data_IF_965277548746
#
_entry.id   IF_965277548746
#
_cell.length_a   1.000
_cell.length_b   1.000
_cell.length_c   1.000
_cell.angle_alpha   90.00
_cell.angle_beta   90.00
_cell.angle_gamma   90.00
#
_symmetry.space_group_name_H-M   'P 1'
#
loop_
_entity.id
_entity.type
_entity.pdbx_description
1 polymer ?
#
# COMPACT_ATOMS: atom_id res chain seq x y z
N UNK A 1 16.47 11.91 4.03
CA UNK A 1 16.10 12.79 3.59
C UNK A 1 14.85 12.27 2.11
N UNK A 2 13.84 12.27 2.64
CA UNK A 2 12.86 12.07 2.20
C UNK A 2 11.74 13.08 2.84
N UNK A 3 11.40 14.57 2.06
CA UNK A 3 10.31 15.44 2.17
C UNK A 3 8.97 14.51 2.03
N UNK A 4 9.01 13.87 3.27
CA UNK A 4 7.78 12.41 4.02
C UNK A 4 6.86 13.07 4.81
N UNK A 5 5.73 13.63 4.50
CA UNK A 5 4.50 14.43 5.00
C UNK A 5 3.62 15.56 3.74
N UNK A 6 2.44 15.15 3.55
CA UNK A 6 1.67 15.66 2.54
C UNK A 6 2.16 15.91 1.32
N UNK A 7 1.81 14.93 0.03
CA UNK A 7 2.56 15.38 -1.66
C UNK A 7 2.10 17.05 -1.77
N UNK A 8 3.09 17.59 -1.76
CA UNK A 8 2.89 19.04 -2.73
C UNK A 8 3.92 19.05 -3.85
N UNK A 9 4.00 19.15 -4.85
CA UNK A 9 5.06 19.84 -6.00
C UNK A 9 4.78 21.09 -5.60
N UNK A 10 5.76 21.86 -5.72
CA UNK A 10 6.16 23.13 -5.38
C UNK A 10 6.98 24.26 -6.80
N UNK A 11 6.47 24.81 -7.34
CA UNK A 11 7.22 25.54 -7.79
C UNK A 11 6.95 26.91 -7.82
N UNK A 12 7.82 27.91 -7.38
CA UNK A 12 8.26 29.13 -6.69
C UNK A 12 8.69 29.80 -7.79
N UNK A 13 7.42 31.10 -8.17
CA UNK A 13 8.04 31.90 -9.18
C UNK A 13 7.26 33.05 -8.14
N UNK A 14 8.39 34.24 -8.26
CA UNK A 14 8.90 35.45 -7.11
C UNK A 14 7.40 35.69 -6.41
N UNK A 15 6.12 36.03 -7.21
CA UNK A 15 4.81 36.16 -6.14
C UNK A 15 3.84 35.21 -6.28
N UNK A 16 4.26 34.09 -7.06
CA UNK A 16 3.05 32.78 -7.19
C UNK A 16 3.42 31.75 -6.59
N UNK A 17 2.94 30.91 -5.82
CA UNK A 17 2.77 29.75 -5.47
C UNK A 17 2.37 28.58 -5.77
N UNK A 18 2.83 27.55 -6.49
CA UNK A 18 1.84 26.26 -7.42
C UNK A 18 1.94 25.03 -6.05
N UNK A 19 0.42 24.51 -6.30
CA UNK A 19 0.11 23.50 -5.32
C UNK A 19 -0.20 22.20 -5.87
N UNK A 20 -0.07 21.54 -6.16
CA UNK A 20 -0.36 20.06 -6.49
C UNK A 20 -0.66 18.91 -5.38
N UNK A 21 -1.89 18.49 -4.82
CA UNK A 21 -2.04 17.45 -4.25
C UNK A 21 -1.61 16.20 -4.83
N UNK A 22 -0.67 15.63 -5.10
CA UNK A 22 -0.29 14.34 -5.65
C UNK A 22 -1.15 13.00 -5.24
N UNK A 23 -1.47 13.11 -4.51
CA UNK A 23 -2.38 11.81 -4.40
C UNK A 23 -3.30 12.09 -4.76
N UNK A 24 -4.34 13.05 -5.25
CA UNK A 24 -5.61 13.57 -5.63
C UNK A 24 -5.62 13.75 -6.46
N UNK A 25 -4.24 14.11 -7.61
CA UNK A 25 -4.60 14.66 -8.92
C UNK A 25 -2.76 14.76 -9.39
N UNK A 26 -2.77 14.06 -10.43
CA UNK A 26 -1.43 14.12 -11.38
C UNK A 26 -1.49 15.29 -11.85
N UNK A 27 -1.56 16.93 -11.36
CA UNK A 27 -0.91 17.52 -12.92
C UNK A 27 0.54 17.92 -13.11
N UNK A 28 0.82 17.76 -14.18
CA UNK A 28 2.28 17.53 -14.43
C UNK A 28 2.74 19.01 -14.70
N UNK A 29 4.01 19.23 -14.53
CA UNK A 29 4.49 20.94 -14.81
C UNK A 29 4.53 20.63 -15.93
N UNK A 30 4.80 22.27 -16.26
CA UNK A 30 4.73 23.80 -15.57
C UNK A 30 3.31 23.73 -14.95
N UNK A 31 2.11 22.78 -15.18
CA UNK A 31 0.81 23.44 -14.01
C UNK A 31 0.62 23.24 -12.64
N UNK A 32 -0.37 23.37 -12.04
CA UNK A 32 -0.64 23.07 -10.82
C UNK A 32 -1.68 23.11 -10.42
N UNK A 33 -2.72 22.52 -9.77
CA UNK A 33 -3.73 22.26 -9.50
C UNK A 33 -4.85 23.66 -8.40
N UNK A 34 -3.60 24.15 -7.60
CA UNK A 34 -4.04 25.10 -7.27
C UNK A 34 -2.65 26.72 -7.29
N UNK A 35 -3.40 27.67 -7.92
CA UNK A 35 -1.82 28.86 -7.93
C UNK A 35 -2.90 29.86 -6.85
N UNK A 36 -1.55 30.36 -6.14
CA UNK A 36 -1.82 31.16 -4.98
C UNK A 36 -1.05 32.39 -4.94
N UNK A 37 -1.87 33.56 -5.45
CA UNK A 37 -1.08 34.86 -5.46
C UNK A 37 -0.16 35.57 -4.18
N UNK A 38 0.40 36.01 -3.89
CA UNK A 38 0.96 36.41 -2.34
C UNK A 38 1.73 37.54 -2.98
N UNK A 39 1.88 38.73 -1.95
CA UNK A 39 1.76 40.05 -1.99
C UNK A 39 3.33 40.29 -1.70
N UNK A 40 3.86 39.10 -1.49
CA UNK A 40 5.67 39.05 -1.59
C UNK A 40 6.24 37.82 -1.81
N UNK A 41 7.56 37.96 -1.96
CA UNK A 41 8.08 36.75 -2.31
C UNK A 41 8.73 35.80 -1.59
N UNK A 42 8.05 34.63 -1.67
CA UNK A 42 7.85 33.32 -1.11
C UNK A 42 9.58 32.48 -1.11
N UNK A 43 10.24 32.73 0.30
CA UNK A 43 11.29 31.93 0.06
C UNK A 43 11.74 30.95 0.90
N UNK A 44 10.55 30.54 1.70
CA UNK A 44 10.47 28.62 1.70
C UNK A 44 8.82 28.68 1.81
N UNK A 45 8.44 27.12 2.10
CA UNK A 45 7.30 26.80 2.94
C UNK A 45 7.36 25.10 3.50
N UNK A 46 6.58 24.91 4.30
CA UNK A 46 6.57 23.68 5.05
C UNK A 46 5.17 23.47 5.32
N UNK A 47 4.87 22.19 5.37
CA UNK A 47 3.19 21.04 5.66
C UNK A 47 3.35 20.81 6.89
N UNK A 48 2.33 21.04 7.53
CA UNK A 48 1.81 20.32 9.08
C UNK A 48 2.19 18.78 8.82
N UNK A 49 2.03 18.09 9.93
CA UNK A 49 1.94 16.56 9.90
C UNK A 49 1.10 16.06 9.70
N UNK A 50 -0.39 16.67 8.97
CA UNK A 50 -1.64 16.56 8.53
C UNK A 50 -1.25 16.54 7.69
N UNK A 51 -0.71 17.65 7.00
CA UNK A 51 -0.82 17.91 5.73
C UNK A 51 -1.94 19.09 5.56
N UNK A 52 -2.54 19.61 6.15
CA UNK A 52 -3.60 20.47 5.93
C UNK A 52 -3.46 21.74 6.29
N UNK A 53 -2.41 22.67 6.60
CA UNK A 53 -2.03 23.41 6.99
C UNK A 53 -0.83 23.97 6.23
N UNK A 54 -0.22 24.86 5.45
CA UNK A 54 0.84 25.35 4.96
C UNK A 54 1.36 26.39 5.15
N UNK A 55 2.62 26.33 5.90
CA UNK A 55 2.99 27.41 6.25
C UNK A 55 4.18 28.38 4.87
N UNK A 56 4.09 29.38 4.74
CA UNK A 56 4.91 30.28 3.82
C UNK A 56 5.62 31.19 4.27
N UNK A 57 6.93 31.07 4.23
CA UNK A 57 7.67 32.09 4.15
C UNK A 57 7.44 33.46 3.25
N UNK A 58 7.96 34.63 3.65
CA UNK A 58 8.26 35.63 3.24
C UNK A 58 9.39 36.17 3.94
N UNK A 59 9.90 38.04 3.68
CA UNK A 59 11.24 38.45 4.26
C UNK A 59 10.60 38.95 5.83
N UNK A 60 9.33 39.57 5.49
CA UNK A 60 8.54 40.44 6.50
C UNK A 60 7.88 39.49 7.53
N UNK A 61 7.18 38.45 7.19
CA UNK A 61 6.58 37.66 7.52
C UNK A 61 6.31 36.16 7.36
N UNK A 62 5.89 35.13 7.98
CA UNK A 62 5.14 34.06 7.94
C UNK A 62 3.49 33.65 7.80
N UNK A 63 3.29 33.00 7.07
CA UNK A 63 1.74 33.16 6.85
C UNK A 63 1.13 31.66 6.66
N UNK A 64 0.27 31.41 8.02
CA UNK A 64 -0.58 29.89 7.87
C UNK A 64 -1.70 29.51 6.70
N UNK A 65 -1.72 28.85 5.76
CA UNK A 65 -2.60 28.76 5.08
C UNK A 65 -3.29 27.30 5.55
N UNK A 66 -4.76 27.44 5.62
CA UNK A 66 -5.81 26.17 5.90
C UNK A 66 -5.77 26.26 4.52
N UNK A 67 -5.72 24.17 3.92
CA UNK A 67 -6.10 23.66 3.09
C UNK A 67 -6.44 22.57 3.37
N UNK A 68 -7.85 21.87 3.11
CA UNK A 68 -9.10 20.79 3.45
C UNK A 68 -8.58 19.92 2.00
N UNK A 69 -7.97 18.81 2.00
CA UNK A 69 -8.12 17.60 1.27
C UNK A 69 -8.92 16.85 1.21
N UNK A 70 -10.00 17.14 2.21
CA UNK A 70 -11.11 16.21 2.41
C UNK A 70 -12.73 16.30 1.36
N UNK A 71 -12.31 17.60 0.26
CA UNK A 71 -13.83 17.66 -0.37
C UNK A 71 -13.16 17.99 -1.60
N UNK A 72 -14.14 17.01 -2.71
CA UNK A 72 -14.03 17.17 -4.05
C UNK A 72 -14.84 18.09 -5.01
N UNK A 73 -14.49 19.22 -5.55
CA UNK A 73 -13.05 19.32 -5.81
C UNK A 73 -12.28 19.78 -4.82
N UNK A 74 -10.96 19.86 -4.22
CA UNK A 74 -10.27 20.68 -3.57
C UNK A 74 -9.94 21.75 -3.44
N UNK A 75 -10.57 22.63 -2.71
CA UNK A 75 -10.50 24.53 -2.69
C UNK A 75 -9.23 24.96 -2.52
N UNK A 76 -9.44 26.03 -2.91
CA UNK A 76 -8.18 26.60 -2.69
C UNK A 76 -7.41 26.66 -1.49
N UNK A 77 -6.26 27.13 -1.01
CA UNK A 77 -6.12 27.35 0.04
C UNK A 77 -6.70 28.67 0.50
N UNK A 78 -6.64 28.81 1.96
CA UNK A 78 -7.17 30.31 2.86
C UNK A 78 -6.38 30.41 3.84
N UNK A 79 -6.20 31.54 3.92
CA UNK A 79 -5.23 32.32 4.66
C UNK A 79 -5.70 32.44 6.11
N UNK A 80 -5.25 31.71 7.06
CA UNK A 80 -5.62 31.48 8.49
C UNK A 80 -5.48 32.21 9.37
N UNK A 81 -3.61 32.73 9.30
CA UNK A 81 -3.29 33.37 10.16
C UNK A 81 -1.94 34.25 9.72
N UNK A 82 -1.29 35.28 10.12
CA UNK A 82 -0.07 35.51 9.70
C UNK A 82 1.19 36.39 10.84
N UNK A 83 1.81 36.14 10.96
CA UNK A 83 3.23 36.27 11.81
C UNK A 83 3.90 37.20 11.36
N UNK A 84 4.04 38.39 11.88
CA UNK A 84 5.61 39.30 11.59
C UNK A 84 6.57 38.54 11.84
N UNK A 85 7.59 38.71 11.19
CA UNK A 85 9.23 38.66 11.78
C UNK A 85 9.59 39.89 12.36
N UNK A 86 10.38 39.69 13.21
CA UNK A 86 11.23 40.55 14.13
C UNK A 86 12.40 41.41 13.25
N UNK A 87 12.00 42.61 12.47
CA UNK A 87 12.17 43.33 11.90
C UNK A 87 14.24 43.73 12.09
N UNK A 88 15.04 42.86 12.87
CA UNK A 88 15.92 43.32 12.77
C UNK A 88 17.25 43.63 11.49
N UNK A 89 18.08 44.55 11.34
CA UNK A 89 18.50 45.60 10.67
C UNK A 89 19.00 44.37 9.80
N UNK A 90 19.62 43.44 10.13
CA UNK A 90 20.81 42.89 10.07
C UNK A 90 19.90 40.84 9.89
N UNK A 91 18.71 40.68 10.44
CA UNK A 91 18.26 38.95 10.06
C UNK A 91 17.41 38.61 9.18
N UNK A 92 17.76 37.80 8.12
CA UNK A 92 17.34 37.73 7.26
C UNK A 92 16.78 36.40 7.41
N UNK A 93 15.58 35.84 6.91
CA UNK A 93 14.70 34.52 6.71
C UNK A 93 15.08 33.86 5.77
N UNK A 94 15.80 32.27 6.57
CA UNK A 94 16.66 31.23 5.25
C UNK A 94 15.44 30.25 5.20
N UNK A 95 15.05 29.89 6.21
CA UNK A 95 13.58 28.20 5.74
C UNK A 95 12.85 28.04 6.98
N UNK A 96 12.08 27.49 6.60
CA UNK A 96 10.42 26.98 7.40
C UNK A 96 10.71 25.36 7.90
N UNK A 97 9.90 25.21 8.93
CA UNK A 97 10.14 23.66 9.02
C UNK A 97 8.58 23.77 9.90
N UNK A 98 8.07 22.52 9.99
CA UNK A 98 6.44 22.85 10.69
C UNK A 98 6.38 21.52 11.46
N UNK A 99 6.30 21.48 12.78
CA UNK A 99 6.26 20.35 13.54
C UNK A 99 4.65 20.41 14.52
N UNK A 100 4.60 18.89 14.03
CA UNK A 100 2.98 18.37 14.54
C UNK A 100 2.10 19.34 13.97
N UNK A 101 1.55 20.03 14.32
CA UNK A 101 0.08 20.65 13.51
C UNK A 101 0.08 22.55 14.47
N UNK A 102 0.97 22.64 15.20
CA UNK A 102 0.96 24.35 15.90
C UNK A 102 2.55 24.81 16.19
N UNK A 103 3.35 24.18 15.71
CA UNK A 103 4.70 24.62 15.93
C UNK A 103 5.43 25.24 14.57
N UNK A 104 5.76 26.11 14.41
CA UNK A 104 6.54 26.71 13.07
C UNK A 104 8.02 27.47 13.63
N UNK A 105 8.99 26.64 12.85
CA UNK A 105 10.60 27.16 13.41
C UNK A 105 10.96 27.48 11.96
N UNK A 106 11.71 28.94 12.33
CA UNK A 106 12.25 29.83 11.20
C UNK A 106 13.98 29.35 11.73
N UNK A 107 14.55 29.50 10.84
CA UNK A 107 16.01 29.50 10.58
C UNK A 107 16.02 30.90 10.04
N UNK A 108 17.01 32.08 10.72
CA UNK A 108 17.02 33.43 10.86
C UNK A 108 18.90 33.27 10.42
N UNK A 109 19.17 34.16 9.98
CA UNK A 109 20.98 34.24 10.07
C UNK A 109 21.01 35.88 10.42
N UNK A 110 21.79 36.47 11.52
CA UNK A 110 22.33 37.73 11.47
C UNK A 110 23.61 38.01 10.81
N UNK A 111 23.93 38.36 10.15
CA UNK A 111 25.13 37.95 9.00
C UNK A 111 25.87 37.18 8.76
N UNK A 112 27.03 37.48 8.79
CA UNK A 112 27.55 36.27 8.13
C UNK A 112 28.28 34.39 8.35
N UNK A 113 28.05 35.28 10.53
CA UNK A 113 28.40 34.08 11.17
C UNK A 113 27.59 33.52 12.80
N UNK A 114 26.37 34.10 12.57
CA UNK A 114 25.14 34.07 13.47
C UNK A 114 23.95 33.87 12.60
N UNK A 115 23.61 32.34 13.40
CA UNK A 115 22.22 32.22 13.37
C UNK A 115 21.62 31.89 13.98
N UNK A 116 20.18 31.38 14.02
CA UNK A 116 19.47 31.63 15.54
C UNK A 116 18.07 30.54 14.75
N UNK A 117 17.30 29.99 15.29
CA UNK A 117 15.99 29.30 14.96
C UNK A 117 14.90 30.00 15.96
N UNK A 118 13.83 30.64 15.42
CA UNK A 118 12.75 30.22 16.70
C UNK A 118 11.84 29.48 16.11
N UNK A 119 11.32 29.37 17.33
CA UNK A 119 10.16 28.71 17.33
C UNK A 119 9.07 29.76 17.66
N UNK A 120 7.70 29.27 17.18
CA UNK A 120 6.39 30.00 16.96
C UNK A 120 5.00 28.93 17.29
N UNK A 121 4.77 29.07 18.35
CA UNK A 121 3.36 28.49 19.04
C UNK A 121 2.31 29.44 18.57
N UNK A 122 1.53 28.54 17.09
CA UNK A 122 0.25 29.05 16.45
C UNK A 122 -0.73 29.58 17.56
N UNK A 123 -0.97 28.43 18.65
CA UNK A 123 -1.98 28.82 19.37
C UNK A 123 -1.69 30.25 20.43
N UNK A 124 -0.88 29.99 20.97
CA UNK A 124 -0.33 31.21 22.04
C UNK A 124 0.01 32.63 21.10
N UNK A 125 0.37 32.64 19.80
CA UNK A 125 1.38 33.14 19.09
C UNK A 125 2.01 33.70 19.82
N UNK A 126 3.13 32.66 20.98
CA UNK A 126 4.45 33.68 21.40
C UNK A 126 5.45 32.62 20.57
N UNK A 127 6.58 33.96 20.32
CA UNK A 127 7.80 33.41 19.31
C UNK A 127 9.15 33.37 20.70
N UNK A 128 9.86 32.58 20.88
CA UNK A 128 11.25 32.18 21.56
C UNK A 128 11.97 31.46 20.77
N UNK A 129 13.16 31.86 20.80
CA UNK A 129 15.13 31.38 20.63
C UNK A 129 14.57 29.87 20.79
N UNK A 130 14.59 28.85 20.45
CA UNK A 130 14.81 27.91 20.14
C UNK A 130 16.26 27.08 20.13
N UNK A 131 17.03 27.86 19.26
CA UNK A 131 18.50 27.62 18.83
C UNK A 131 18.93 28.42 18.91
N UNK A 132 20.26 28.82 19.11
CA UNK A 132 21.09 30.02 18.87
C UNK A 132 22.63 29.29 18.69
N UNK A 133 22.89 29.48 17.28
CA UNK A 133 24.45 28.85 17.10
C UNK A 133 25.09 29.48 17.90
N UNK A 134 26.65 28.77 18.35
CA UNK A 134 27.65 29.35 18.80
C UNK A 134 28.44 30.36 17.73
N UNK A 135 29.23 31.14 17.88
CA UNK A 135 30.41 31.98 17.06
C UNK A 135 30.96 31.10 16.18
N UNK A 136 31.04 29.46 16.35
CA UNK A 136 31.95 29.26 14.93
C UNK A 136 31.32 28.31 14.37
N UNK A 137 29.80 28.03 14.79
CA UNK A 137 28.81 26.71 14.32
C UNK A 137 28.35 27.53 13.05
N UNK A 138 27.87 26.97 12.17
CA UNK A 138 27.47 27.31 11.19
C UNK A 138 26.00 26.09 10.83
N UNK A 139 25.05 27.25 11.00
CA UNK A 139 23.61 26.31 10.75
C UNK A 139 23.80 26.17 9.10
N UNK A 140 23.01 25.26 8.32
CA UNK A 140 23.28 24.77 7.36
C UNK A 140 21.10 24.46 6.63
N UNK A 141 21.07 23.91 7.42
CA UNK A 141 19.44 23.71 7.62
C UNK A 141 18.60 23.45 8.19
N UNK A 142 17.33 23.29 8.37
CA UNK A 142 16.63 22.62 8.95
C UNK A 142 15.23 21.88 8.46
N UNK A 143 14.93 20.61 9.26
CA UNK A 143 13.74 19.53 8.61
C UNK A 143 13.25 19.28 9.52
N UNK A 144 11.52 18.88 9.56
CA UNK A 144 11.19 18.02 10.88
C UNK A 144 11.63 16.13 9.95
N UNK A 145 11.50 15.45 11.02
CA UNK A 145 11.77 14.31 11.50
C UNK A 145 10.54 13.71 10.71
N UNK A 146 11.02 12.30 10.44
CA UNK A 146 9.64 11.60 9.35
C UNK A 146 8.30 11.93 10.40
N UNK A 147 8.29 11.76 11.71
CA UNK A 147 6.63 11.50 11.86
C UNK A 147 6.34 13.08 12.26
N UNK A 148 6.83 14.08 11.96
CA UNK A 148 7.38 15.72 12.19
C UNK A 148 7.24 15.93 13.86
N UNK A 149 7.74 14.88 14.37
CA UNK A 149 7.05 14.96 15.90
C UNK A 149 8.89 16.07 16.65
N UNK A 150 10.06 15.84 15.89
CA UNK A 150 11.19 15.95 16.43
C UNK A 150 11.63 17.16 15.10
N UNK A 151 12.47 18.57 15.29
CA UNK A 151 13.28 18.96 14.65
C UNK A 151 14.65 18.82 14.29
N UNK A 152 15.00 18.67 13.21
CA UNK A 152 16.44 17.98 12.91
C UNK A 152 17.15 19.40 12.55
N UNK A 153 18.49 19.61 12.83
CA UNK A 153 19.30 20.51 12.28
C UNK A 153 20.15 20.09 11.81
N UNK A 154 20.86 20.97 10.20
CA UNK A 154 22.35 20.50 10.12
C UNK A 154 22.97 21.48 10.09
N UNK A 155 24.36 21.22 10.55
CA UNK A 155 25.28 22.17 11.59
C UNK A 155 26.53 21.57 10.84
N UNK A 156 27.84 22.83 10.85
CA UNK A 156 29.00 22.48 11.07
C UNK A 156 29.75 23.39 11.86
N UNK A 157 30.16 22.43 13.07
CA UNK A 157 30.33 22.74 13.99
C UNK A 157 31.59 23.55 14.50
N UNK A 158 32.45 23.37 13.45
CA UNK A 158 34.17 24.59 12.97
C UNK A 158 34.21 24.50 11.61
N UNK A 159 34.79 25.65 10.73
CA UNK A 159 35.17 25.56 9.66
C UNK A 159 35.77 24.39 8.68
N UNK A 160 35.67 23.39 8.16
CA UNK A 160 36.27 22.57 7.23
C UNK A 160 35.90 21.14 7.98
N UNK A 161 35.18 21.05 9.28
CA UNK A 161 34.24 20.05 9.28
C UNK A 161 33.48 19.43 8.90
N UNK A 162 32.80 17.96 8.68
CA UNK A 162 31.73 17.70 7.75
C UNK A 162 30.41 18.19 8.40
N UNK A 163 29.51 18.13 7.37
CA UNK A 163 28.31 18.49 7.92
C UNK A 163 27.35 17.56 9.32
N UNK A 164 27.67 18.02 10.45
CA UNK A 164 26.72 16.58 11.67
C UNK A 164 25.22 17.53 11.22
N UNK A 165 24.48 16.28 11.93
CA UNK A 165 23.18 16.53 12.62
C UNK A 165 22.97 16.59 14.04
N UNK A 166 21.83 16.86 14.34
CA UNK A 166 21.21 17.20 15.26
C UNK A 166 20.02 16.82 15.70
N UNK A 167 19.36 16.59 16.50
CA UNK A 167 17.88 17.14 17.03
C UNK A 167 18.01 18.25 17.89
N UNK A 168 16.33 19.13 17.87
CA UNK A 168 16.26 19.85 19.07
C UNK A 168 15.06 19.17 19.34
N UNK A 169 15.56 18.07 20.09
CA UNK A 169 14.77 17.29 21.49
C UNK A 169 13.79 18.54 22.42
N UNK A 170 12.07 18.14 22.25
CA UNK A 170 11.36 18.85 23.10
C UNK A 170 11.39 18.96 24.73
N UNK A 171 11.96 19.37 25.53
CA UNK A 171 11.89 19.19 26.50
C UNK A 171 10.35 19.96 27.19
N UNK A 172 9.52 18.45 27.89
CA UNK A 172 8.66 19.06 28.49
C UNK A 172 9.18 19.81 29.78
N UNK A 173 9.27 21.48 30.01
CA UNK A 173 10.28 22.14 31.21
C UNK A 173 11.31 22.09 31.19
N UNK A 174 11.80 22.83 31.00
CA UNK A 174 13.07 23.26 31.58
C UNK A 174 14.61 22.87 31.48
N UNK A 175 14.96 22.90 30.23
CA UNK A 175 16.54 22.54 29.73
C UNK A 175 16.82 22.35 28.52
N UNK A 176 17.75 23.04 27.59
CA UNK A 176 18.01 22.73 26.16
C UNK A 176 18.95 21.35 26.49
N UNK A 177 18.45 20.12 25.21
CA UNK A 177 19.77 19.14 25.35
C UNK A 177 19.96 18.92 23.87
N UNK A 178 20.61 19.58 23.40
CA UNK A 178 21.47 19.15 21.96
C UNK A 178 22.14 17.97 21.93
N UNK A 179 21.77 16.52 21.62
CA UNK A 179 22.36 15.41 21.02
C UNK A 179 22.95 15.23 19.77
N UNK A 180 24.45 15.21 19.69
CA UNK A 180 24.70 15.08 18.30
C UNK A 180 24.98 13.64 17.76
N UNK A 181 24.13 13.68 16.71
CA UNK A 181 24.49 12.57 15.62
C UNK A 181 25.39 12.57 15.06
N UNK A 182 26.02 12.12 14.85
CA UNK A 182 27.63 11.67 14.01
C UNK A 182 26.93 10.14 12.73
N UNK A 183 26.27 10.67 11.87
CA UNK A 183 26.75 9.56 10.78
C UNK A 183 25.76 10.41 9.53
N UNK A 184 26.87 10.35 8.15
CA UNK A 184 25.43 10.81 6.93
C UNK A 184 24.43 10.32 6.74
N UNK A 185 23.35 10.50 6.30
CA UNK A 185 22.27 10.84 5.79
C UNK A 185 22.08 10.50 4.30
N UNK A 186 22.72 10.07 3.26
CA UNK A 186 21.81 9.65 2.55
C UNK A 186 21.77 7.88 2.02
N UNK A 187 21.14 6.99 1.91
CA UNK A 187 20.98 5.53 1.64
C UNK A 187 20.93 4.63 2.90
N UNK A 188 19.51 5.52 3.97
CA UNK A 188 19.16 4.46 4.75
C UNK A 188 17.50 4.84 5.12
N UNK A 189 16.79 3.59 3.89
CA UNK A 189 15.46 3.65 4.16
C UNK A 189 15.10 1.80 4.60
N UNK A 190 14.38 1.33 5.08
CA UNK A 190 13.92 0.21 5.37
C UNK A 190 15.05 -0.74 6.23
N UNK A 191 14.28 -1.39 7.83
CA UNK A 191 14.96 -2.37 8.38
C UNK A 191 16.07 -1.16 9.63
N UNK A 192 15.59 -2.07 10.68
CA UNK A 192 16.21 -1.33 11.85
C UNK A 192 17.28 -0.40 12.15
N UNK A 193 17.71 0.36 12.77
CA UNK A 193 19.31 0.79 13.38
C UNK A 193 20.02 0.40 13.68
N UNK A 194 20.16 -1.14 13.56
CA UNK A 194 20.84 -2.02 14.29
C UNK A 194 21.60 -2.86 13.42
N UNK A 195 21.27 -3.22 11.84
CA UNK A 195 21.55 -3.99 10.80
C UNK A 195 22.28 -3.18 9.71
N UNK A 196 23.55 -3.31 9.65
CA UNK A 196 24.24 -3.24 8.15
C UNK A 196 23.49 -3.26 7.21
N UNK A 197 23.15 -2.24 6.36
CA UNK A 197 22.38 -1.79 5.76
C UNK A 197 23.12 -2.31 3.93
N UNK A 198 22.74 -3.27 3.94
CA UNK A 198 23.79 -4.04 3.01
C UNK A 198 23.14 -3.47 1.17
N UNK A 199 23.15 -2.42 0.34
CA UNK A 199 22.90 -2.44 -0.70
C UNK A 199 22.62 -3.20 -1.39
N UNK A 200 21.81 -3.72 -2.07
CA UNK A 200 21.16 -5.04 -2.90
C UNK A 200 22.31 -5.28 -4.07
N UNK A 201 22.18 -6.02 -4.68
CA UNK A 201 22.86 -6.28 -6.13
C UNK A 201 22.02 -5.88 -6.91
N UNK A 202 22.29 -5.43 -8.05
CA UNK A 202 22.22 -4.49 -9.30
C UNK A 202 21.49 -5.47 -10.20
N UNK A 203 20.26 -6.28 -9.17
CA UNK A 203 19.90 -7.56 -10.23
C UNK A 203 17.99 -7.08 -9.86
N UNK A 204 17.50 -6.13 -10.59
CA UNK A 204 16.00 -6.19 -10.08
C UNK A 204 14.70 -7.02 -10.96
N UNK A 205 15.57 -7.72 -11.71
CA UNK A 205 14.75 -8.94 -11.88
C UNK A 205 14.30 -10.25 -10.87
N UNK A 206 15.24 -10.13 -10.06
CA UNK A 206 14.99 -11.29 -8.71
C UNK A 206 15.12 -10.86 -7.61
N UNK A 207 15.40 -9.26 -7.09
CA UNK A 207 15.28 -8.94 -6.01
C UNK A 207 14.43 -7.61 -6.07
N UNK A 208 13.42 -8.14 -5.02
CA UNK A 208 12.18 -7.29 -4.99
C UNK A 208 12.23 -5.33 -4.61
N UNK A 209 13.67 -5.65 -4.13
CA UNK A 209 14.52 -4.33 -3.20
C UNK A 209 14.92 -3.65 -4.67
N UNK A 210 15.37 -4.00 -5.76
CA UNK A 210 15.70 -3.34 -6.97
C UNK A 210 14.57 -2.99 -8.07
N UNK A 211 15.05 -1.66 -8.80
CA UNK A 211 13.99 -1.07 -9.34
C UNK A 211 14.83 -0.31 -10.68
N UNK A 212 14.47 -0.55 -11.80
CA UNK A 212 15.24 0.49 -12.53
C UNK A 212 14.15 1.57 -12.92
N UNK A 213 14.98 2.64 -13.12
CA UNK A 213 14.85 3.89 -13.32
C UNK A 213 15.11 5.14 -14.70
N UNK A 214 14.21 5.82 -15.04
CA UNK A 214 15.17 6.70 -16.18
C UNK A 214 16.44 7.43 -15.34
N UNK A 215 17.71 7.61 -15.87
CA UNK A 215 18.95 8.01 -15.73
C UNK A 215 18.65 9.51 -15.47
N UNK A 216 18.86 10.14 -14.16
CA UNK A 216 18.99 11.67 -13.85
C UNK A 216 17.65 11.97 -12.95
N UNK A 217 16.64 10.64 -12.97
CA UNK A 217 15.46 11.46 -12.29
C UNK A 217 15.71 11.37 -10.60
N UNK A 218 14.86 12.29 -10.45
CA UNK A 218 14.33 12.73 -8.97
C UNK A 218 13.39 12.22 -8.24
N UNK A 219 13.67 11.68 -6.80
CA UNK A 219 12.56 11.39 -6.11
C UNK A 219 11.77 12.89 -5.68
N UNK A 220 10.75 13.15 -5.94
CA UNK A 220 9.97 14.27 -5.49
C UNK A 220 9.00 13.72 -4.22
N UNK A 221 8.56 12.78 -4.26
CA UNK A 221 7.84 12.30 -2.89
C UNK A 221 7.38 10.85 -3.24
N UNK A 222 7.66 10.16 -1.71
CA UNK A 222 6.69 8.83 -1.32
C UNK A 222 5.23 9.01 -0.66
N UNK A 223 4.56 8.19 -1.27
CA UNK A 223 3.17 8.10 -0.87
C UNK A 223 2.83 6.55 -0.15
N UNK A 224 3.20 6.12 1.24
CA UNK A 224 2.88 5.18 1.65
C UNK A 224 1.85 4.67 1.76
N UNK A 225 0.33 5.45 1.83
CA UNK A 225 -1.11 5.32 1.93
C UNK A 225 -1.60 4.63 0.40
N UNK A 226 -0.90 4.74 -0.52
CA UNK A 226 -1.32 4.02 -1.70
C UNK A 226 -0.02 3.28 -2.67
N UNK A 227 1.20 2.91 -1.81
CA UNK A 227 2.39 2.34 -2.30
C UNK A 227 3.23 3.32 -3.21
N UNK A 228 2.82 4.48 -3.26
CA UNK A 228 3.28 5.08 -4.54
C UNK A 228 4.55 6.19 -4.45
N UNK A 229 5.75 5.92 -5.05
CA UNK A 229 7.02 6.96 -5.45
C UNK A 229 7.05 7.80 -6.96
N UNK A 230 7.03 8.80 -6.63
CA UNK A 230 6.80 9.74 -7.31
C UNK A 230 8.52 10.38 -7.89
N UNK A 231 8.42 10.43 -8.86
CA UNK A 231 10.09 10.72 -9.71
C UNK A 231 9.63 11.92 -10.65
N UNK A 232 10.72 12.59 -11.04
CA UNK A 232 10.56 13.24 -11.86
C UNK A 232 11.76 13.58 -12.77
N UNK A 233 11.68 13.07 -14.02
CA UNK A 233 12.70 12.92 -15.03
C UNK A 233 13.50 14.36 -15.25
N UNK A 234 14.77 14.22 -15.84
CA UNK A 234 15.20 15.14 -16.09
C UNK A 234 14.70 16.16 -17.57
N UNK A 235 13.61 15.70 -18.12
CA UNK A 235 13.25 16.51 -18.84
C UNK A 235 11.62 17.45 -17.81
N UNK A 236 11.69 17.03 -17.03
CA UNK A 236 10.29 17.68 -16.15
C UNK A 236 9.23 17.26 -16.15
N UNK A 237 9.31 15.73 -17.11
CA UNK A 237 7.78 15.07 -16.58
C UNK A 237 8.15 14.18 -15.49
N UNK A 238 6.98 14.05 -14.52
CA UNK A 238 6.52 13.47 -13.28
C UNK A 238 5.93 11.59 -13.93
N UNK A 239 7.08 10.54 -13.00
CA UNK A 239 6.26 10.04 -13.23
C UNK A 239 6.11 8.74 -11.58
N UNK A 240 4.77 8.53 -11.88
CA UNK A 240 4.48 7.98 -10.42
C UNK A 240 4.52 6.07 -10.89
N UNK A 241 5.49 5.36 -9.66
CA UNK A 241 5.83 4.41 -9.70
C UNK A 241 5.85 3.52 -8.45
N UNK A 242 5.13 2.22 -8.76
CA UNK A 242 4.74 1.82 -7.42
C UNK A 242 6.11 0.15 -7.11
N UNK A 243 6.90 0.52 -5.97
CA UNK A 243 8.17 -0.03 -5.85
C UNK A 243 7.78 -1.18 -4.69
N UNK A 244 8.19 -2.80 -5.99
CA UNK A 244 7.84 -3.89 -5.32
C UNK A 244 7.93 -4.02 -3.97
N UNK A 245 8.86 -3.79 -3.44
CA UNK A 245 9.11 -3.46 -1.51
C UNK A 245 8.32 -2.66 -1.02
N UNK A 246 8.02 -1.53 -1.43
CA UNK A 246 7.06 -1.00 -0.91
C UNK A 246 5.50 -1.79 -0.88
N UNK A 247 5.43 -2.04 -1.62
CA UNK A 247 3.79 -2.67 -2.21
C UNK A 247 3.77 -3.74 -1.45
N UNK A 248 4.77 -4.46 -0.86
CA UNK A 248 4.82 -5.74 -0.41
C UNK A 248 4.96 -5.49 1.37
N UNK A 249 5.63 -4.66 1.68
CA UNK A 249 5.62 -4.05 3.03
C UNK A 249 3.89 -3.71 3.36
N UNK A 250 3.46 -2.78 2.91
CA UNK A 250 1.80 -3.02 2.55
C UNK A 250 1.28 -3.72 2.98
N UNK A 251 1.66 -4.96 2.37
CA UNK A 251 0.75 -6.07 2.42
C UNK A 251 1.03 -7.67 3.61
N UNK A 252 2.09 -6.82 3.92
CA UNK A 252 2.91 -7.63 4.74
C UNK A 252 1.89 -7.01 6.43
N UNK A 253 1.81 -5.92 6.14
CA UNK A 253 0.88 -4.94 7.38
C UNK A 253 -0.01 -5.10 7.64
N UNK A 254 -0.71 -5.51 5.90
CA UNK A 254 -2.18 -6.15 6.55
C UNK A 254 -2.61 -7.19 7.26
N UNK A 255 -1.41 -7.98 6.67
CA UNK A 255 -1.75 -9.35 7.07
C UNK A 255 -1.36 -9.21 8.27
N UNK A 256 -0.55 -8.56 9.09
CA UNK A 256 -0.47 -8.65 10.56
C UNK A 256 -1.54 -8.32 11.14
N UNK A 257 -2.27 -7.18 10.61
CA UNK A 257 -3.32 -6.63 11.16
C UNK A 257 -4.81 -7.18 11.17
N UNK A 258 -4.48 -8.68 10.38
CA UNK A 258 -5.80 -9.41 9.92
C UNK A 258 -6.60 -9.06 9.06
N UNK A 259 -6.34 -7.37 8.12
CA UNK A 259 -7.12 -7.03 7.35
C UNK A 259 -6.66 -7.69 5.94
N UNK A 260 -7.53 -8.93 5.96
CA UNK A 260 -7.73 -9.61 4.67
C UNK A 260 -8.52 -9.35 3.52
N UNK A 261 -9.27 -7.90 3.13
CA UNK A 261 -9.62 -7.29 2.33
C UNK A 261 -9.27 -6.43 1.46
N UNK A 262 -7.98 -5.62 2.33
CA UNK A 262 -7.21 -4.54 1.97
C UNK A 262 -6.03 -5.46 1.58
N UNK A 263 -5.04 -6.64 2.24
CA UNK A 263 -4.39 -7.08 1.72
C UNK A 263 -4.76 -7.80 0.06
N UNK A 264 -5.78 -8.09 0.02
CA UNK A 264 -6.61 -9.15 -0.72
C UNK A 264 -6.77 -7.57 -2.44
N UNK A 265 -7.31 -6.78 -2.07
CA UNK A 265 -7.46 -5.82 -3.21
C UNK A 265 -5.85 -5.32 -3.59
N UNK A 266 -5.21 -4.97 -2.80
CA UNK A 266 -4.02 -4.53 -3.19
C UNK A 266 -3.03 -5.98 -3.68
N UNK A 267 -3.26 -6.89 -3.67
CA UNK A 267 -2.70 -7.87 -4.61
C UNK A 267 -3.21 -8.14 -6.20
N UNK A 268 -4.43 -7.92 -6.01
CA UNK A 268 -5.36 -7.67 -7.38
C UNK A 268 -5.20 -6.90 -8.24
N UNK A 269 -5.07 -4.87 -7.44
CA UNK A 269 -4.33 -4.38 -8.00
C UNK A 269 -3.26 -3.93 -8.55
N UNK A 270 -2.14 -4.29 -8.07
CA UNK A 270 -0.77 -4.16 -8.04
C UNK A 270 -0.22 -5.27 -8.86
N UNK A 271 -1.20 -6.46 -9.37
CA UNK A 271 -0.83 -7.72 -9.60
C UNK A 271 0.78 -8.84 -8.95
N UNK A 272 -0.10 -8.41 -7.77
CA UNK A 272 0.73 -9.29 -7.05
C UNK A 272 0.43 -10.58 -6.78
N UNK A 273 1.16 -12.06 -6.60
CA UNK A 273 0.77 -13.02 -6.40
C UNK A 273 -0.28 -13.16 -4.96
N UNK A 274 -1.05 -13.80 -5.25
CA UNK A 274 -2.07 -13.62 -3.67
C UNK A 274 -1.51 -14.65 -2.74
N UNK A 275 -0.80 -15.43 -3.33
CA UNK A 275 -0.16 -16.38 -2.55
C UNK A 275 0.24 -16.20 -1.07
N UNK A 276 1.17 -14.73 -1.32
CA UNK A 276 2.03 -14.11 0.01
C UNK A 276 0.38 -14.01 1.02
N UNK A 277 -0.61 -13.92 0.39
CA UNK A 277 -1.68 -13.85 1.79
C UNK A 277 -2.13 -15.01 2.62
N UNK A 278 -1.59 -15.80 2.37
CA UNK A 278 -1.18 -17.23 3.49
C UNK A 278 0.57 -17.46 3.93
N UNK A 279 1.29 -17.46 2.50
CA UNK A 279 2.49 -17.86 2.29
C UNK A 279 3.68 -17.14 3.80
N UNK A 280 3.72 -15.57 3.88
CA UNK A 280 3.75 -14.77 4.98
C UNK A 280 3.49 -15.40 6.51
N UNK A 281 2.54 -15.21 6.69
CA UNK A 281 1.78 -15.76 7.98
C UNK A 281 0.87 -16.92 7.71
N UNK A 282 1.67 -18.53 7.87
CA UNK A 282 0.56 -19.25 7.06
C UNK A 282 -0.53 -20.29 8.47
N UNK A 283 0.02 -20.24 9.46
CA UNK A 283 -1.08 -20.53 10.54
C UNK A 283 -1.90 -19.60 11.08
N UNK A 284 -1.51 -18.33 11.19
CA UNK A 284 -2.53 -17.06 11.12
C UNK A 284 -3.80 -17.05 10.17
N UNK A 285 -3.48 -17.33 9.11
CA UNK A 285 -4.00 -17.50 8.32
C UNK A 285 -5.42 -18.70 8.28
N UNK A 286 -4.55 -20.12 8.65
CA UNK A 286 -5.11 -21.13 8.61
C UNK A 286 -6.19 -20.56 9.50
N UNK A 287 -6.02 -20.05 10.36
CA UNK A 287 -6.93 -19.84 11.73
C UNK A 287 -8.06 -18.92 10.89
N UNK A 288 -7.62 -18.07 10.35
CA UNK A 288 -8.31 -16.22 9.88
C UNK A 288 -9.08 -16.97 8.75
N UNK A 289 -9.47 -18.26 8.08
CA UNK A 289 -9.90 -18.30 6.79
C UNK A 289 -11.48 -18.12 6.84
N UNK A 290 -12.45 -18.15 8.47
CA UNK A 290 -13.70 -17.84 8.23
C UNK A 290 -13.37 -15.85 8.29
N UNK A 291 -12.30 -15.49 8.69
CA UNK A 291 -12.32 -14.18 8.72
C UNK A 291 -12.19 -13.49 7.04
N UNK A 292 -11.16 -14.14 6.50
CA UNK A 292 -10.99 -13.89 5.11
C UNK A 292 -12.07 -13.95 4.38
N UNK A 293 -13.06 -15.17 4.45
CA UNK A 293 -14.25 -15.20 3.82
C UNK A 293 -15.69 -13.89 4.06
N UNK A 294 -15.70 -13.72 5.27
CA UNK A 294 -16.32 -12.31 5.71
C UNK A 294 -15.55 -10.92 5.00
N UNK A 295 -14.40 -10.69 5.05
CA UNK A 295 -13.99 -9.58 5.20
C UNK A 295 -14.00 -9.40 2.78
N UNK A 296 -13.48 -10.35 2.68
CA UNK A 296 -13.85 -10.71 1.17
C UNK A 296 -15.26 -10.30 0.35
N UNK A 297 -15.77 -11.13 1.34
CA UNK A 297 -17.37 -11.23 0.76
C UNK A 297 -18.04 -11.48 -0.64
N UNK A 298 -17.47 -11.52 -1.81
CA UNK A 298 -17.26 -11.47 -3.16
C UNK A 298 -17.70 -12.67 -3.43
N UNK A 299 -18.41 -13.50 -3.85
CA UNK A 299 -18.13 -15.23 -4.46
C UNK A 299 -16.63 -15.35 -5.97
N UNK A 300 -16.71 -14.30 -6.44
CA UNK A 300 -15.54 -14.27 -7.50
C UNK A 300 -14.04 -14.08 -7.38
N UNK A 301 -14.34 -13.25 -5.99
CA UNK A 301 -12.94 -12.91 -5.35
C UNK A 301 -12.27 -13.88 -4.58
N UNK A 302 -13.36 -14.44 -3.96
CA UNK A 302 -12.48 -15.91 -3.37
C UNK A 302 -12.47 -17.28 -4.58
N UNK A 303 -12.73 -17.28 -5.73
CA UNK A 303 -12.57 -18.03 -6.51
C UNK A 303 -11.48 -17.75 -6.89
N UNK A 304 -11.19 -16.51 -7.19
CA UNK A 304 -10.10 -16.13 -8.18
C UNK A 304 -8.61 -15.74 -6.71
N UNK A 305 -9.13 -16.17 -5.85
CA UNK A 305 -7.81 -16.58 -4.96
C UNK A 305 -7.72 -17.95 -5.01
N UNK A 306 -8.87 -18.64 -4.40
CA UNK A 306 -8.50 -20.21 -4.69
C UNK A 306 -8.08 -20.78 -6.01
N UNK A 307 -8.82 -19.73 -7.21
CA UNK A 307 -7.73 -20.69 -8.90
C UNK A 307 -6.29 -20.10 -9.34
N UNK A 308 -5.67 -19.16 -8.15
CA UNK A 308 -4.52 -18.83 -8.06
C UNK A 308 -3.90 -19.23 -7.43
N UNK A 309 -4.24 -20.65 -6.21
CA UNK A 309 -3.17 -21.02 -5.33
C UNK A 309 -2.20 -21.71 -6.12
N UNK A 310 -1.00 -21.57 -5.64
CA UNK A 310 0.24 -22.57 -6.42
C UNK A 310 0.95 -22.80 -4.94
N UNK A 311 2.09 -23.22 -5.22
CA UNK A 311 3.11 -24.17 -4.46
C UNK A 311 3.37 -22.65 -3.85
N UNK A 312 4.47 -22.79 -2.50
CA UNK A 312 5.00 -21.55 -2.16
C UNK A 312 5.85 -21.21 -2.73
N UNK A 313 5.35 -19.45 -2.86
CA UNK A 313 6.33 -18.96 -3.92
C UNK A 313 7.38 -17.85 -3.11
N UNK A 314 6.66 -17.56 -1.89
CA UNK A 314 7.57 -16.03 -1.67
C UNK A 314 8.02 -16.62 -0.03
N UNK A 315 9.47 -16.82 -0.34
CA UNK A 315 10.64 -16.89 0.67
C UNK A 315 10.26 -15.06 1.15
N UNK A 316 10.89 -14.97 2.57
CA UNK A 316 10.41 -13.73 3.41
C UNK A 316 12.13 -13.02 3.63
N UNK A 317 11.99 -12.54 2.30
CA UNK A 317 13.22 -11.58 1.41
C UNK A 317 13.82 -10.64 2.72
N UNK A 318 13.14 -10.22 3.84
CA UNK A 318 13.49 -9.38 4.79
C UNK A 318 13.93 -9.98 5.70
N UNK A 319 14.10 -11.41 5.86
CA UNK A 319 15.06 -11.96 6.62
C UNK A 319 16.26 -12.32 6.07
N UNK A 320 17.48 -11.46 6.17
CA UNK A 320 18.84 -11.74 5.99
C UNK A 320 19.05 -13.39 5.68
N UNK A 321 19.31 -13.74 4.72
CA UNK A 321 19.95 -15.17 4.62
C UNK A 321 21.10 -14.83 5.61
N UNK A 322 21.34 -14.55 7.24
CA UNK A 322 22.60 -15.05 7.69
C UNK A 322 23.11 -16.36 7.65
N UNK A 323 24.69 -16.31 6.95
CA UNK A 323 25.05 -17.87 6.69
C UNK A 323 24.75 -18.76 7.51
N UNK A 324 23.89 -19.69 7.24
CA UNK A 324 24.36 -21.34 7.33
C UNK A 324 23.53 -21.95 6.20
N UNK A 325 24.88 -22.36 5.15
CA UNK A 325 24.28 -23.37 4.29
C UNK A 325 24.71 -24.54 4.92
N UNK A 326 24.32 -24.81 5.88
CA UNK A 326 24.89 -26.44 6.66
C UNK A 326 23.92 -26.56 7.42
N UNK A 327 22.60 -26.01 7.55
CA UNK A 327 21.35 -26.37 8.78
C UNK A 327 20.00 -27.11 7.73
N UNK A 328 20.12 -28.55 7.76
CA UNK A 328 19.25 -29.51 7.54
C UNK A 328 17.95 -29.23 7.25
N UNK A 329 17.37 -29.69 5.73
CA UNK A 329 16.02 -29.17 5.25
C UNK A 329 15.18 -29.57 6.08
N UNK A 330 14.40 -28.15 6.66
CA UNK A 330 13.07 -28.00 7.26
C UNK A 330 12.24 -28.92 6.71
N UNK A 331 11.20 -29.61 7.44
CA UNK A 331 10.43 -30.36 7.13
C UNK A 331 9.89 -29.98 5.64
N UNK A 332 9.70 -30.34 4.17
CA UNK A 332 9.31 -30.62 3.13
C UNK A 332 7.79 -31.09 3.62
N UNK A 333 6.99 -30.50 4.16
CA UNK A 333 5.17 -30.92 3.55
C UNK A 333 5.41 -30.71 2.11
N UNK A 334 4.88 -31.67 1.39
CA UNK A 334 4.96 -31.66 0.37
C UNK A 334 3.80 -30.90 -0.71
N UNK A 335 4.33 -29.93 -1.44
CA UNK A 335 3.92 -28.51 -1.97
C UNK A 335 2.27 -28.95 -2.56
N UNK A 336 1.69 -30.35 -2.57
CA UNK A 336 0.50 -30.74 -2.90
C UNK A 336 0.02 -30.34 -1.40
N UNK A 337 0.21 -30.17 -0.33
CA UNK A 337 -0.46 -30.57 0.60
C UNK A 337 -0.76 -29.02 1.32
N UNK A 338 -0.15 -27.98 0.56
CA UNK A 338 -0.60 -26.73 0.93
C UNK A 338 -1.86 -26.41 0.44
N UNK A 339 -2.17 -26.57 -0.90
CA UNK A 339 -3.42 -26.17 -1.36
C UNK A 339 -4.49 -27.01 -1.26
N UNK A 340 -4.12 -28.47 -0.95
CA UNK A 340 -5.60 -28.99 -0.33
C UNK A 340 -5.84 -28.69 0.98
N UNK A 341 -4.75 -28.49 1.90
CA UNK A 341 -5.12 -27.67 3.25
C UNK A 341 -5.83 -26.74 3.33
N UNK A 342 -5.43 -25.32 2.27
CA UNK A 342 -6.35 -24.47 1.73
C UNK A 342 -7.69 -24.83 1.39
N UNK A 343 -8.12 -25.51 0.50
CA UNK A 343 -9.29 -25.77 0.31
C UNK A 343 -10.49 -26.37 1.20
N UNK A 344 -9.71 -27.26 1.99
CA UNK A 344 -10.08 -28.21 2.92
C UNK A 344 -10.42 -27.28 4.08
N UNK A 345 -9.82 -26.06 4.13
CA UNK A 345 -10.18 -25.10 5.20
C UNK A 345 -11.42 -24.10 4.87
N UNK A 346 -11.15 -23.79 3.66
CA UNK A 346 -12.70 -23.48 2.40
C UNK A 346 -13.43 -24.20 2.56
N UNK A 347 -13.70 -25.15 2.30
CA UNK A 347 -14.68 -26.40 2.26
C UNK A 347 -15.08 -26.18 3.89
N UNK A 348 -14.55 -26.62 4.54
CA UNK A 348 -15.23 -26.48 6.14
C UNK A 348 -15.69 -25.18 6.33
N UNK A 349 -15.39 -23.96 6.14
CA UNK A 349 -15.97 -22.56 6.44
C UNK A 349 -16.83 -22.43 5.24
N UNK A 350 -17.54 -22.67 4.11
CA UNK A 350 -18.53 -22.77 3.44
C UNK A 350 -19.20 -23.62 3.51
N UNK A 351 -19.24 -24.62 4.30
CA UNK A 351 -20.29 -25.72 4.23
C UNK A 351 -21.53 -25.32 4.44
N UNK A 352 -21.71 -24.42 5.37
CA UNK A 352 -22.92 -24.24 5.60
C UNK A 352 -23.43 -23.00 4.48
N UNK A 353 -22.83 -22.46 3.39
CA UNK A 353 -23.32 -21.38 2.77
C UNK A 353 -23.09 -21.85 1.26
N UNK A 354 -23.67 -23.12 1.27
CA UNK A 354 -23.72 -23.74 -0.34
C UNK A 354 -24.60 -23.31 -0.94
N UNK A 355 -25.69 -22.34 -0.99
CA UNK A 355 -26.60 -21.30 -1.49
C UNK A 355 -26.23 -20.27 -2.37
N UNK A 356 -25.17 -19.45 -1.03
CA UNK A 356 -24.77 -18.45 -1.96
C UNK A 356 -23.37 -18.56 -2.30
N UNK A 357 -22.45 -19.62 -2.30
CA UNK A 357 -21.24 -19.84 -2.11
C UNK A 357 -20.71 -21.15 -3.34
N UNK A 358 -21.37 -21.41 -3.93
CA UNK A 358 -21.55 -22.31 -4.90
C UNK A 358 -20.37 -22.90 -5.66
N UNK A 359 -20.09 -21.73 -6.36
CA UNK A 359 -18.67 -21.72 -7.41
C UNK A 359 -17.35 -21.52 -6.42
N UNK A 360 -17.72 -21.20 -4.96
CA UNK A 360 -16.50 -21.54 -4.23
C UNK A 360 -15.73 -22.60 -3.71
N UNK A 361 -17.23 -23.43 -3.05
CA UNK A 361 -17.14 -24.77 -3.16
C UNK A 361 -16.46 -25.62 -4.05
N UNK A 362 -17.15 -26.03 -5.59
CA UNK A 362 -16.67 -25.83 -6.54
C UNK A 362 -15.44 -25.96 -7.04
N UNK A 363 -14.87 -24.88 -6.85
CA UNK A 363 -13.82 -24.55 -6.87
C UNK A 363 -12.78 -25.06 -5.92
N UNK A 364 -13.05 -25.16 -4.75
CA UNK A 364 -11.95 -25.96 -3.97
C UNK A 364 -11.60 -27.07 -4.41
N UNK A 365 -12.68 -27.98 -4.87
CA UNK A 365 -13.01 -29.47 -4.79
C UNK A 365 -11.82 -29.59 -6.53
N UNK A 366 -12.03 -28.65 -7.56
CA UNK A 366 -10.96 -28.84 -8.62
C UNK A 366 -10.29 -28.69 -8.87
N UNK A 367 -9.55 -27.67 -7.89
CA UNK A 367 -8.35 -26.96 -7.27
C UNK A 367 -7.22 -27.77 -6.72
N UNK A 368 -7.97 -28.78 -6.17
CA UNK A 368 -6.99 -29.96 -5.02
C UNK A 368 -6.18 -30.17 -6.10
N UNK A 369 -4.58 -30.82 -5.95
CA UNK A 369 -3.87 -31.65 -6.28
C UNK A 369 -3.60 -33.07 -5.59
N UNK A 370 -4.00 -34.10 -6.41
CA UNK A 370 -4.94 -33.95 -7.43
C UNK A 370 -6.40 -33.47 -7.52
N UNK A 371 -6.90 -33.21 -8.06
CA UNK A 371 -8.39 -32.83 -8.68
C UNK A 371 -9.69 -33.37 -8.11
N UNK A 372 -10.05 -33.38 -6.91
CA UNK A 372 -11.27 -33.90 -6.54
C UNK A 372 -13.00 -34.41 -7.41
N UNK A 373 -12.85 -34.54 -8.34
CA UNK A 373 -14.04 -34.04 -9.13
C UNK A 373 -14.71 -35.22 -8.41
N UNK A 374 -14.56 -35.82 -7.91
CA UNK A 374 -15.55 -36.84 -7.66
C UNK A 374 -16.77 -35.79 -6.49
N UNK A 375 -15.87 -35.81 -4.99
CA UNK A 375 -16.26 -34.77 -4.00
C UNK A 375 -17.26 -33.81 -5.12
N UNK A 376 -16.80 -33.00 -5.74
CA UNK A 376 -17.64 -31.82 -6.90
C UNK A 376 -18.01 -32.53 -7.29
N UNK A 377 -18.29 -33.66 -8.14
CA UNK A 377 -19.77 -34.14 -8.77
C UNK A 377 -20.73 -34.62 -7.37
N UNK A 378 -20.50 -35.15 -6.20
CA UNK A 378 -21.11 -35.49 -5.45
C UNK A 378 -21.90 -34.26 -5.08
N UNK A 379 -21.51 -33.20 -4.89
CA UNK A 379 -21.88 -31.86 -4.31
C UNK A 379 -22.83 -31.59 -5.21
N UNK A 380 -22.61 -31.48 -6.97
CA UNK A 380 -23.93 -31.40 -7.65
C UNK A 380 -25.07 -32.36 -7.53
N UNK A 381 -24.77 -33.87 -7.50
CA UNK A 381 -25.68 -34.82 -6.96
C UNK A 381 -26.65 -34.54 -5.74
N UNK A 382 -26.16 -33.96 -5.03
CA UNK A 382 -26.94 -33.47 -3.88
C UNK A 382 -27.52 -32.21 -3.99
N UNK A 383 -27.45 -31.27 -4.76
CA UNK A 383 -27.71 -29.81 -5.29
C UNK A 383 -29.52 -30.72 -5.94
N UNK A 384 -29.40 -31.66 -7.23
CA UNK A 384 -30.36 -32.31 -7.83
C UNK A 384 -31.16 -33.03 -6.73
N UNK A 385 -30.52 -33.96 -6.06
CA UNK A 385 -31.07 -34.85 -5.05
C UNK A 385 -32.58 -33.66 -4.43
N UNK A 386 -31.58 -32.71 -3.77
CA UNK A 386 -33.25 -31.71 -3.06
C UNK A 386 -34.55 -31.56 -3.72
N UNK A 387 -34.11 -31.60 -5.09
CA UNK A 387 -35.69 -32.04 -5.78
C UNK A 387 -36.57 -32.91 -5.83
N UNK A 388 -35.90 -34.39 -6.01
CA UNK A 388 -36.79 -35.29 -5.90
C UNK A 388 -37.37 -35.52 -4.57
N UNK A 389 -37.28 -35.67 -3.20
CA UNK A 389 -37.52 -35.68 -2.03
C UNK A 389 -39.03 -35.93 -1.89
N UNK A 390 -39.72 -35.16 -2.68
CA UNK A 390 -41.15 -34.89 -2.58
C UNK A 390 -42.04 -35.75 -3.44
N UNK A 391 -41.92 -36.84 -2.72
CA UNK A 391 -43.22 -37.95 -3.17
C UNK A 391 -44.84 -37.69 -2.73
N UNK A 392 -45.04 -36.63 -3.30
CA UNK A 392 -46.28 -36.19 -2.92
C UNK A 392 -47.42 -35.78 -4.44
N UNK A 393 -48.24 -36.38 -4.64
CA UNK A 393 -49.25 -36.48 -6.02
C UNK A 393 -50.40 -35.20 -5.79
N UNK A 394 -49.95 -34.00 -6.73
CA UNK A 394 -50.74 -33.08 -7.20
C UNK A 394 -50.53 -32.00 -6.78
N UNK A 395 -50.63 -30.29 -7.82
CA UNK A 395 -50.08 -29.85 -7.59
C UNK A 395 -50.34 -28.34 -6.44
N UNK A 396 -49.14 -27.70 -6.12
CA UNK A 396 -49.64 -26.45 -4.92
C UNK A 396 -47.92 -25.64 -5.39
N UNK A 397 -48.25 -24.23 -5.64
CA UNK A 397 -47.21 -23.13 -5.21
C UNK A 397 -45.98 -23.08 -5.60
N UNK A 398 -45.93 -23.15 -6.91
CA UNK A 398 -44.83 -22.17 -7.78
C UNK A 398 -43.59 -21.87 -7.42
N UNK A 399 -43.03 -22.27 -6.12
CA UNK A 399 -41.60 -22.09 -5.96
C UNK A 399 -40.59 -22.96 -5.58
N UNK A 400 -39.29 -23.30 -5.90
CA UNK A 400 -38.18 -24.08 -5.71
C UNK A 400 -37.92 -25.21 -6.63
N UNK A 401 -38.84 -25.66 -7.70
CA UNK A 401 -38.22 -26.88 -8.11
C UNK A 401 -36.99 -26.48 -9.32
N UNK A 402 -37.21 -25.17 -9.89
CA UNK A 402 -36.50 -24.45 -11.07
C UNK A 402 -35.08 -24.14 -10.83
N UNK A 403 -35.11 -23.56 -9.25
CA UNK A 403 -33.88 -23.00 -9.04
C UNK A 403 -32.96 -24.05 -8.18
N UNK A 404 -33.04 -24.96 -7.93
CA UNK A 404 -32.01 -26.30 -7.71
C UNK A 404 -31.50 -26.91 -8.50
N UNK A 405 -32.35 -26.77 -9.44
CA UNK A 405 -32.03 -27.80 -10.91
C UNK A 405 -30.48 -26.62 -12.00
N UNK A 406 -30.98 -25.40 -11.43
CA UNK A 406 -30.16 -24.47 -12.16
C UNK A 406 -29.00 -24.41 -12.03
N UNK A 407 -29.12 -24.40 -10.58
CA UNK A 407 -27.73 -24.41 -9.26
C UNK A 407 -26.98 -25.69 -9.22
N UNK A 408 -27.54 -26.70 -10.83
CA UNK A 408 -26.79 -27.93 -10.61
C UNK A 408 -26.24 -27.53 -11.77
N UNK A 409 -26.68 -27.00 -12.80
CA UNK A 409 -26.59 -26.79 -14.24
C UNK A 409 -25.23 -26.03 -13.87
N UNK A 410 -25.47 -24.86 -13.55
CA UNK A 410 -24.51 -23.69 -13.21
C UNK A 410 -22.92 -23.87 -12.69
N UNK A 411 -23.58 -25.32 -11.51
CA UNK A 411 -22.32 -25.96 -10.98
C UNK A 411 -21.17 -26.71 -11.72
N UNK A 412 -21.97 -27.47 -12.82
CA UNK A 412 -21.42 -28.26 -13.86
C UNK A 412 -20.84 -27.54 -14.82
N UNK A 413 -21.20 -26.38 -15.63
CA UNK A 413 -20.64 -25.53 -16.13
C UNK A 413 -19.26 -24.82 -15.79
N UNK A 414 -19.34 -24.56 -13.94
CA UNK A 414 -18.26 -23.91 -13.94
C UNK A 414 -17.42 -25.21 -13.48
N UNK A 415 -17.53 -26.33 -13.36
CA UNK A 415 -16.76 -27.24 -13.21
C UNK A 415 -15.83 -27.63 -14.51
N UNK A 416 -16.51 -27.74 -15.82
CA UNK A 416 -15.99 -27.67 -17.17
C UNK A 416 -15.22 -26.55 -17.61
N UNK A 417 -15.38 -25.25 -16.77
CA UNK A 417 -14.54 -24.41 -17.63
C UNK A 417 -13.21 -25.09 -16.83
N UNK A 418 -13.06 -24.85 -15.43
CA UNK A 418 -11.65 -25.15 -14.58
C UNK A 418 -11.08 -26.25 -14.94
N UNK A 419 -11.81 -27.66 -15.43
CA UNK A 419 -11.01 -28.82 -15.73
C UNK A 419 -11.68 -29.51 -16.94
N UNK A 420 -10.65 -30.52 -17.29
CA UNK A 420 -10.77 -31.54 -18.69
C UNK A 420 -12.21 -31.57 -18.66
N UNK A 421 -13.26 -31.36 -20.07
CA UNK A 421 -14.26 -31.98 -19.50
C UNK A 421 -14.44 -33.98 -19.92
N UNK A 422 -13.31 -34.04 -20.94
CA UNK A 422 -13.51 -35.56 -20.52
C UNK A 422 -13.26 -36.11 -18.97
N UNK A 423 -12.07 -36.16 -18.88
CA UNK A 423 -11.73 -36.51 -17.51
C UNK A 423 -13.28 -36.22 -16.24
N UNK A 424 -14.18 -35.27 -16.74
CA UNK A 424 -14.61 -34.73 -15.73
C UNK A 424 -16.24 -35.73 -16.00
N UNK A 425 -16.40 -35.99 -17.46
CA UNK A 425 -17.44 -37.30 -17.95
C UNK A 425 -17.01 -38.60 -17.50
N UNK A 426 -15.94 -38.65 -17.78
CA UNK A 426 -15.66 -40.31 -17.12
C UNK A 426 -15.67 -40.60 -15.52
N UNK A 427 -15.17 -39.45 -15.17
CA UNK A 427 -15.62 -39.37 -13.62
C UNK A 427 -17.08 -39.40 -12.96
N UNK A 428 -17.33 -38.93 -13.81
CA UNK A 428 -19.27 -39.02 -13.70
C UNK A 428 -19.90 -40.27 -14.60
N UNK A 429 -19.34 -41.12 -15.03
CA UNK A 429 -19.31 -42.24 -15.40
C UNK A 429 -19.41 -43.18 -14.35
N UNK A 430 -17.87 -42.91 -13.59
CA UNK A 430 -17.78 -43.87 -12.41
C UNK A 430 -18.18 -43.23 -11.24
N UNK A 431 -19.25 -42.20 -11.14
CA UNK A 431 -20.46 -42.49 -10.35
C UNK A 431 -21.86 -43.24 -10.37
N UNK A 432 -21.87 -44.06 -11.49
CA UNK A 432 -22.97 -44.88 -11.56
C UNK A 432 -24.12 -43.57 -11.92
N UNK A 433 -24.71 -42.50 -11.89
CA UNK A 433 -25.44 -41.57 -11.94
C UNK A 433 -25.41 -41.24 -13.32
N UNK A 434 -26.42 -41.80 -14.35
CA UNK A 434 -26.72 -41.73 -15.77
C UNK A 434 -27.31 -40.08 -16.04
N UNK A 435 -28.07 -39.57 -15.15
CA UNK A 435 -28.23 -37.94 -15.13
C UNK A 435 -27.60 -37.31 -14.85
N UNK A 436 -26.45 -37.29 -14.05
CA UNK A 436 -25.40 -36.59 -13.72
C UNK A 436 -24.25 -36.31 -15.09
N UNK A 437 -24.36 -37.75 -15.42
CA UNK A 437 -23.53 -37.92 -16.85
C UNK A 437 -23.82 -37.08 -18.06
N UNK A 438 -24.78 -37.44 -18.14
CA UNK A 438 -26.01 -36.32 -19.62
C UNK A 438 -25.61 -35.27 -19.34
N UNK A 439 -26.18 -34.63 -17.50
CA UNK A 439 -25.87 -33.10 -17.89
C UNK A 439 -24.70 -32.38 -17.75
N UNK A 440 -23.24 -33.54 -17.56
CA UNK A 440 -22.05 -33.20 -17.51
C UNK A 440 -21.69 -33.10 -19.01
N UNK A 441 -22.31 -34.11 -20.27
CA UNK A 441 -22.18 -34.31 -21.32
C UNK A 441 -22.69 -32.99 -22.54
N UNK A 442 -23.58 -32.61 -21.73
CA UNK A 442 -24.34 -31.73 -22.73
C UNK A 442 -24.19 -30.37 -22.35
N UNK A 443 -23.34 -30.13 -21.14
CA UNK A 443 -22.73 -28.47 -20.94
C UNK A 443 -21.39 -28.61 -21.12
N UNK A 444 -20.63 -29.80 -21.47
CA UNK A 444 -19.29 -29.69 -22.04
C UNK A 444 -19.30 -29.72 -23.34
N UNK A 445 -20.01 -29.89 -24.02
CA UNK A 445 -20.66 -29.93 -25.38
C UNK A 445 -20.75 -28.47 -25.87
N UNK A 446 -21.84 -27.56 -24.83
CA UNK A 446 -22.04 -26.08 -25.00
C UNK A 446 -21.12 -24.90 -24.58
N UNK A 447 -20.33 -25.29 -23.21
CA UNK A 447 -19.36 -24.84 -23.61
C UNK A 447 -17.85 -25.33 -24.43
N UNK A 448 -17.58 -26.30 -24.87
CA UNK A 448 -16.94 -26.28 -26.27
C UNK A 448 -17.01 -25.40 -27.17
N UNK A 449 -18.16 -25.68 -27.75
CA UNK A 449 -19.11 -25.09 -29.09
C UNK A 449 -18.69 -22.84 -28.41
N UNK A 450 -18.99 -22.74 -27.67
CA UNK A 450 -18.74 -21.36 -27.44
C UNK A 450 -17.22 -20.91 -27.39
N UNK A 451 -16.45 -21.79 -26.79
CA UNK A 451 -14.93 -21.58 -26.80
C UNK A 451 -14.05 -21.66 -28.53
N UNK A 452 -14.81 -22.54 -29.37
CA UNK A 452 -14.85 -22.19 -30.64
C UNK A 452 -15.26 -20.86 -31.36
N UNK A 453 -16.77 -20.37 -31.19
CA UNK A 453 -17.36 -18.93 -31.46
C UNK A 453 -16.56 -17.77 -31.07
N UNK A 454 -15.72 -18.20 -29.90
CA UNK A 454 -15.35 -17.11 -29.55
C UNK A 454 -13.73 -17.21 -30.28
N UNK A 455 -13.06 -18.18 -30.54
CA UNK A 455 -11.80 -18.21 -31.35
C UNK A 455 -12.04 -17.50 -32.79
N UNK A 456 -13.44 -17.63 -33.45
CA UNK A 456 -13.55 -17.42 -34.57
C UNK A 456 -13.90 -15.96 -34.81
N UNK A 457 -13.93 -15.29 -33.54
CA UNK A 457 -14.23 -13.65 -33.40
C UNK A 457 -13.03 -13.11 -33.34
N UNK A 458 -11.91 -13.55 -33.52
CA UNK A 458 -10.71 -12.99 -33.06
C UNK A 458 -9.46 -13.00 -33.96
#
# INVERSE_FOLDING_TARGET
>A
MVRLLCQMMLELLLSSMELTPLRLAGVPPPMAHNELILDSNVIDVAFSKSGTRTAVLTKDCFSIFMWSLKTRPVAAPILESSYPLSDALDSRPRQLAFINENEVYILKSRGPNNANIERTTLETRTTKIAYQAGESEQLVSIFPSLNHEALWISHISQYGQPIAYSTISMPSTEEFVAAPALKSILCRIMANPSADMEVPPDTPETDERCRSIERGSRLVSVIPSVFAVVLQAPRGNIETTYPRALVLAGIRSFIDRKNYRSAFLTCRSQMVDMNIIHDYAPEQFMESVPLFIDQVKRVDFIDEFLSRLRYTLYKDTLKTPKADDNLVPATKAPAKGKVNRICDAFLAALDKKIDTNLHNLVTAHVVKSPPDLEAGLQLVARLRGKSKSHHHPWPAAHLTIDQSSEQAEDAVEHMCFLSDAHRLYDTALGLYDLELTLLVAQQAQRVSSASKSASMLF
#
